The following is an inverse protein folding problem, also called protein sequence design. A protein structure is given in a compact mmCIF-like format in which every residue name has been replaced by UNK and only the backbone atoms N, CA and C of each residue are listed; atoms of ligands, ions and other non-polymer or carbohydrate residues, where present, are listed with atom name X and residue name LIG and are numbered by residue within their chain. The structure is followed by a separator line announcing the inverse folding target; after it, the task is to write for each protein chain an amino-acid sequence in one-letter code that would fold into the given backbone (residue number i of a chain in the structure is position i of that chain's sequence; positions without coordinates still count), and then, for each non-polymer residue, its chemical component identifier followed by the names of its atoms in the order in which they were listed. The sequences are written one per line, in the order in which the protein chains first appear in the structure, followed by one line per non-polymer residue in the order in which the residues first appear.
data_IF_822348731593
#
_entry.id   IF_822348731593
#
_cell.length_a   1.000
_cell.length_b   1.000
_cell.length_c   1.000
_cell.angle_alpha   90.00
_cell.angle_beta   90.00
_cell.angle_gamma   90.00
#
_symmetry.space_group_name_H-M   'P 1'
#
loop_
_entity.id
_entity.type
_entity.pdbx_description
1 polymer ?
#
# COMPACT_ATOMS: atom_id res chain seq x y z
N UNK A 1 -5.49 19.77 7.40
CA UNK A 1 -6.13 19.03 6.32
C UNK A 1 -7.72 18.16 6.57
N UNK A 2 -8.48 19.22 5.67
CA UNK A 2 -9.59 18.09 6.02
C UNK A 2 -10.73 17.40 5.67
N UNK A 3 -9.46 16.56 4.79
CA UNK A 3 -10.13 15.85 3.53
C UNK A 3 -9.58 14.55 3.86
N UNK A 4 -10.40 13.40 3.50
CA UNK A 4 -10.31 11.94 3.85
C UNK A 4 -9.51 11.41 3.07
N UNK A 5 -8.21 10.84 3.53
CA UNK A 5 -7.29 9.52 2.81
C UNK A 5 -8.16 8.73 2.42
N UNK A 6 -7.82 8.36 1.32
CA UNK A 6 -8.40 6.81 0.28
C UNK A 6 -7.40 5.76 1.01
N UNK A 7 -8.49 4.85 1.33
CA UNK A 7 -7.59 3.61 2.02
C UNK A 7 -6.25 2.92 1.57
N UNK A 8 -6.20 2.95 -0.02
CA UNK A 8 -5.64 2.67 -1.19
C UNK A 8 -3.71 3.92 -0.59
N UNK A 9 -4.31 4.97 0.04
CA UNK A 9 -2.90 6.10 0.09
C UNK A 9 -2.47 5.81 1.28
N UNK A 10 -2.28 5.01 2.13
CA UNK A 10 -2.18 4.39 3.17
C UNK A 10 -2.04 3.14 3.57
N UNK A 11 -1.67 2.54 3.01
CA UNK A 11 -1.32 1.18 2.37
C UNK A 11 -0.76 0.21 4.33
N UNK A 12 -0.16 1.05 4.74
CA UNK A 12 0.57 0.72 6.05
C UNK A 12 -0.93 0.53 7.16
N UNK A 13 -1.39 1.99 7.49
CA UNK A 13 -2.30 1.98 7.76
C UNK A 13 -3.61 1.49 7.43
N UNK A 14 -3.82 1.56 6.57
CA UNK A 14 -5.43 0.47 5.96
C UNK A 14 -4.65 -1.27 6.47
N UNK A 15 -3.47 -1.81 5.84
CA UNK A 15 -3.52 -3.01 6.54
C UNK A 15 -3.25 -3.52 7.87
N UNK A 16 -2.84 -2.56 8.71
CA UNK A 16 -2.89 -3.05 10.18
C UNK A 16 -4.17 -2.33 10.93
N UNK A 17 -5.27 -2.29 9.75
CA UNK A 17 -6.79 -1.96 10.12
C UNK A 17 -7.33 -3.23 10.08
N UNK A 18 -7.14 -3.82 8.98
CA UNK A 18 -7.29 -5.40 8.74
C UNK A 18 -7.17 -5.76 9.67
N UNK A 19 -5.67 -6.03 9.61
CA UNK A 19 -4.82 -7.42 10.64
C UNK A 19 -5.48 -7.55 11.78
N UNK A 20 -6.24 -6.24 12.38
CA UNK A 20 -6.86 -5.98 13.63
C UNK A 20 -8.05 -7.29 13.24
N UNK A 21 -9.22 -6.22 12.19
CA UNK A 21 -10.30 -6.58 11.91
C UNK A 21 -10.02 -8.17 11.72
N UNK A 22 -9.44 -8.78 11.32
CA UNK A 22 -9.01 -10.34 11.35
C UNK A 22 -8.81 -11.11 12.31
N UNK A 23 -8.29 -10.44 12.99
CA UNK A 23 -7.71 -10.91 14.64
C UNK A 23 -9.66 -10.97 15.53
N UNK A 24 -10.08 -9.98 15.46
CA UNK A 24 -10.95 -9.55 15.73
C UNK A 24 -11.53 -11.12 15.34
N UNK A 25 -12.23 -11.33 13.64
CA UNK A 25 -13.13 -12.65 13.65
C UNK A 25 -12.37 -13.41 13.66
N UNK A 26 -11.34 -13.60 13.64
CA UNK A 26 -10.53 -15.11 14.04
C UNK A 26 -10.97 -15.31 16.06
N UNK A 27 -10.63 -14.41 16.67
CA UNK A 27 -11.38 -14.60 17.95
C UNK A 27 -12.76 -14.80 18.07
N UNK A 28 -13.60 -13.98 17.50
CA UNK A 28 -15.30 -14.01 16.78
C UNK A 28 -15.20 -15.66 17.23
N UNK A 29 -14.83 -15.98 15.93
CA UNK A 29 -14.85 -17.81 15.66
C UNK A 29 -14.26 -18.56 16.80
N UNK A 30 -13.79 -18.06 17.46
CA UNK A 30 -13.13 -18.95 18.67
C UNK A 30 -13.88 -19.05 20.18
N UNK A 31 -14.72 -17.96 19.77
CA UNK A 31 -15.89 -17.77 21.16
C UNK A 31 -17.09 -18.61 20.64
N UNK A 32 -17.38 -19.12 19.33
CA UNK A 32 -18.15 -20.08 18.91
C UNK A 32 -17.85 -21.18 18.82
N UNK A 33 -16.64 -21.79 19.43
CA UNK A 33 -15.63 -22.70 19.23
C UNK A 33 -16.86 -24.13 19.10
N UNK A 34 -17.46 -24.12 20.14
CA UNK A 34 -18.24 -25.36 20.59
C UNK A 34 -19.42 -25.45 19.18
N UNK A 35 -20.18 -24.49 19.20
CA UNK A 35 -21.18 -24.34 18.02
C UNK A 35 -20.22 -25.11 16.31
N UNK A 36 -19.50 -24.45 16.62
CA UNK A 36 -18.47 -25.26 15.29
C UNK A 36 -18.25 -26.53 15.24
N UNK A 37 -17.49 -27.17 16.27
CA UNK A 37 -17.56 -28.26 16.62
C UNK A 37 -18.70 -29.37 16.37
N UNK A 38 -20.17 -29.02 16.90
CA UNK A 38 -21.21 -29.83 16.56
C UNK A 38 -21.58 -29.74 15.35
N UNK A 39 -21.43 -28.79 14.23
CA UNK A 39 -22.14 -28.70 13.16
C UNK A 39 -21.09 -28.97 12.16
N UNK A 40 -19.90 -29.39 12.72
CA UNK A 40 -18.68 -29.23 11.11
C UNK A 40 -18.22 -31.21 12.08
N UNK A 41 -18.75 -31.76 13.17
CA UNK A 41 -18.57 -32.98 13.58
C UNK A 41 -16.96 -32.96 13.34
N UNK A 42 -16.41 -31.91 14.10
CA UNK A 42 -14.90 -31.79 14.63
C UNK A 42 -14.46 -31.89 16.00
N UNK A 43 -13.48 -32.18 16.63
CA UNK A 43 -13.10 -32.14 17.91
C UNK A 43 -12.79 -30.69 17.96
N UNK A 44 -13.51 -30.38 19.94
CA UNK A 44 -13.38 -28.95 19.90
C UNK A 44 -11.91 -28.43 19.98
N UNK A 45 -10.99 -29.86 20.72
CA UNK A 45 -9.47 -29.27 20.59
C UNK A 45 -9.08 -28.97 19.00
N UNK A 46 -9.51 -29.93 18.37
CA UNK A 46 -8.81 -29.22 16.87
C UNK A 46 -9.34 -28.12 16.67
N UNK A 47 -10.36 -27.38 16.61
CA UNK A 47 -11.10 -26.30 16.49
C UNK A 47 -9.91 -25.07 17.47
N UNK A 48 -10.07 -25.50 18.39
CA UNK A 48 -9.45 -24.98 19.58
C UNK A 48 -8.11 -24.27 19.24
N UNK A 49 -7.01 -25.41 18.24
CA UNK A 49 -5.62 -25.26 18.11
C UNK A 49 -5.83 -24.44 16.77
N UNK A 50 -6.76 -24.46 16.02
CA UNK A 50 -6.65 -23.77 14.62
C UNK A 50 -7.30 -22.25 14.97
N UNK A 51 -7.66 -21.91 15.73
CA UNK A 51 -8.02 -20.37 16.61
C UNK A 51 -6.68 -20.00 17.01
N UNK A 52 -6.15 -20.84 17.77
CA UNK A 52 -4.90 -20.53 17.88
C UNK A 52 -3.97 -20.06 16.74
N UNK A 53 -3.57 -20.97 15.96
CA UNK A 53 -2.36 -20.65 15.30
C UNK A 53 -3.15 -19.16 14.24
N UNK A 54 -4.66 -19.56 14.36
CA UNK A 54 -5.03 -18.52 13.15
C UNK A 54 -5.08 -17.03 13.79
N UNK A 55 -5.52 -16.74 15.48
CA UNK A 55 -4.60 -15.69 15.95
C UNK A 55 -3.59 -15.10 15.10
N UNK A 56 -2.55 -15.34 15.35
CA UNK A 56 -1.32 -15.22 14.38
C UNK A 56 -0.92 -15.55 12.93
N UNK A 57 -1.35 -16.31 12.24
CA UNK A 57 -0.90 -16.60 10.73
C UNK A 57 -1.95 -15.28 10.14
N UNK A 58 -3.55 -15.55 10.30
CA UNK A 58 -4.41 -14.66 9.79
C UNK A 58 -4.28 -13.07 10.07
N UNK A 59 -3.88 -12.90 10.76
CA UNK A 59 -3.69 -11.05 10.66
C UNK A 59 -2.79 -10.45 10.33
N UNK A 60 -1.38 -11.79 10.44
CA UNK A 60 -0.06 -11.28 9.62
C UNK A 60 -0.01 -11.78 8.32
N UNK A 61 -0.80 -12.63 7.49
CA UNK A 61 -0.71 -12.77 6.39
C UNK A 61 -2.08 -11.79 5.48
N UNK A 62 -3.22 -11.36 6.38
CA UNK A 62 -4.06 -10.09 6.29
C UNK A 62 -3.42 -8.75 5.99
N UNK A 63 -2.79 -8.72 6.90
CA UNK A 63 -1.63 -7.45 6.69
C UNK A 63 -0.79 -7.37 5.27
N UNK A 64 -0.19 -8.37 4.80
CA UNK A 64 0.77 -8.55 3.81
C UNK A 64 -0.20 -8.51 2.73
N UNK A 65 -1.42 -8.97 2.62
CA UNK A 65 -1.71 -8.89 1.18
C UNK A 65 -2.94 -7.75 1.13
N UNK A 66 -3.32 -7.08 2.30
CA UNK A 66 -3.67 -5.56 1.90
C UNK A 66 -2.68 -4.57 1.64
N UNK A 67 -1.88 -4.70 2.05
CA UNK A 67 -0.17 -3.81 1.71
C UNK A 67 -0.33 -4.10 0.18
N UNK A 68 0.07 -5.22 0.12
CA UNK A 68 0.21 -5.74 -1.55
C UNK A 68 -1.15 -4.86 -2.53
N UNK A 69 -2.26 -5.43 -2.36
CA UNK A 69 -3.16 -5.09 -2.87
C UNK A 69 -2.94 -3.53 -3.36
N UNK A 70 -3.32 -2.85 -1.75
CA UNK A 70 -3.16 -1.30 -1.57
C UNK A 70 -1.86 -0.53 -2.57
N UNK A 71 -0.34 -1.02 -2.57
CA UNK A 71 0.18 -0.66 -3.58
C UNK A 71 -0.09 -1.26 -5.22
N UNK A 72 -0.39 -2.56 -5.59
CA UNK A 72 -0.77 -2.70 -7.23
C UNK A 72 -2.04 -1.24 -7.37
N UNK A 73 -2.57 -1.09 -6.29
CA UNK A 73 -3.66 -0.22 -6.72
C UNK A 73 -3.10 1.33 -7.25
N UNK A 74 -2.14 1.79 -5.79
CA UNK A 74 -1.03 2.97 -5.94
C UNK A 74 -0.58 2.81 -7.68
N UNK A 75 -0.09 1.87 -7.92
CA UNK A 75 0.47 1.69 -9.12
C UNK A 75 0.01 1.81 -10.75
N UNK A 76 -1.28 1.04 -10.42
CA UNK A 76 -2.76 1.68 -11.59
C UNK A 76 -3.09 3.09 -10.98
N UNK A 77 -2.99 3.89 -10.17
CA UNK A 77 -3.08 5.45 -10.60
C UNK A 77 -2.47 5.90 -10.57
N UNK A 78 -0.99 5.35 -10.40
CA UNK A 78 -0.02 6.01 -11.42
C UNK A 78 0.13 6.08 -12.37
N UNK A 79 0.05 4.62 -13.29
CA UNK A 79 -0.14 4.89 -14.77
C UNK A 79 -1.27 5.88 -15.26
N UNK A 80 -1.98 5.66 -14.41
CA UNK A 80 -3.23 6.60 -15.23
C UNK A 80 -2.73 7.98 -15.11
N UNK A 81 -2.14 8.23 -13.78
CA UNK A 81 -2.02 9.55 -13.75
C UNK A 81 -0.58 9.53 -15.72
N UNK A 82 0.19 9.14 -15.58
CA UNK A 82 1.32 8.85 -16.43
C UNK A 82 1.29 9.03 -18.13
N UNK A 83 -0.14 8.34 -18.56
CA UNK A 83 -0.24 7.96 -19.63
C UNK A 83 -1.94 8.35 -20.03
N UNK A 84 -3.12 8.91 -19.06
CA UNK A 84 -4.13 9.15 -19.11
C UNK A 84 -4.90 7.82 -19.04
N UNK A 85 -6.39 7.82 -19.10
CA UNK A 85 -7.36 7.13 -18.95
C UNK A 85 -7.52 6.29 -20.70
N UNK A 86 -7.74 4.76 -19.89
CA UNK A 86 -7.72 3.87 -21.19
C UNK A 86 -9.58 4.55 -21.90
N UNK A 87 -9.43 4.16 -23.33
CA UNK A 87 -10.51 4.99 -24.35
C UNK A 87 -11.21 3.90 -24.29
N UNK A 88 -10.39 3.16 -24.49
CA UNK A 88 -11.15 1.51 -25.12
C UNK A 88 -11.16 1.38 -26.42
N UNK A 89 -10.50 2.84 -27.69
CA UNK A 89 -10.86 2.70 -29.40
C UNK A 89 -9.05 2.53 -29.24
N UNK A 90 -9.11 1.04 -29.86
CA UNK A 90 -7.88 1.17 -30.79
C UNK A 90 -7.89 1.52 -31.92
N UNK A 91 -6.73 1.98 -32.66
CA UNK A 91 -6.73 2.65 -33.90
C UNK A 91 -5.22 1.69 -34.47
N UNK A 92 -5.44 1.25 -35.42
CA UNK A 92 -4.29 0.57 -36.59
C UNK A 92 -3.04 1.55 -37.04
N UNK A 93 -2.43 2.06 -36.86
CA UNK A 93 -1.20 2.64 -37.65
C UNK A 93 -0.84 2.44 -38.71
N UNK A 94 0.06 3.30 -39.60
CA UNK A 94 0.34 2.67 -40.92
C UNK A 94 1.40 1.76 -41.24
N UNK A 95 1.67 1.84 -40.06
CA UNK A 95 2.80 0.98 -40.11
C UNK A 95 2.31 -0.58 -39.44
N UNK A 96 1.08 -0.88 -38.94
CA UNK A 96 0.62 -2.17 -38.82
C UNK A 96 0.49 -2.29 -37.44
N UNK A 97 1.30 -1.01 -36.68
CA UNK A 97 0.57 -1.37 -34.77
C UNK A 97 -0.59 -1.91 -34.46
N UNK A 98 -1.18 -1.73 -33.40
CA UNK A 98 -2.04 -1.56 -32.78
C UNK A 98 -2.00 -0.28 -31.34
N UNK A 99 -2.51 0.95 -31.44
CA UNK A 99 -2.07 1.63 -30.12
C UNK A 99 -3.52 2.17 -29.65
N UNK A 100 -3.40 2.02 -28.30
CA UNK A 100 -4.75 2.47 -27.20
C UNK A 100 -4.97 3.47 -27.67
N UNK A 101 -5.82 4.92 -28.16
CA UNK A 101 -5.53 6.17 -27.55
C UNK A 101 -6.02 6.65 -26.08
N UNK A 102 -4.88 7.05 -25.34
CA UNK A 102 -5.44 7.27 -23.94
C UNK A 102 -6.33 9.29 -24.05
N UNK A 103 -6.84 9.33 -23.33
CA UNK A 103 -7.13 10.49 -23.09
C UNK A 103 -6.49 11.06 -21.88
N UNK A 104 -5.75 12.28 -21.84
CA UNK A 104 -5.37 13.11 -20.30
C UNK A 104 -6.84 13.27 -19.49
N UNK A 105 -6.16 13.13 -18.07
CA UNK A 105 -7.30 13.29 -17.28
C UNK A 105 -7.18 14.67 -16.87
N UNK A 106 -8.41 15.30 -16.58
CA UNK A 106 -8.54 16.55 -15.96
C UNK A 106 -8.06 16.86 -14.80
N UNK A 107 -7.89 18.39 -14.38
CA UNK A 107 -7.34 18.85 -13.71
C UNK A 107 -7.52 18.58 -12.07
N UNK A 108 -8.58 18.05 -12.24
CA UNK A 108 -9.41 17.70 -10.72
C UNK A 108 -8.92 15.88 -10.32
N UNK A 109 -9.33 15.52 -11.90
CA UNK A 109 -8.67 14.14 -11.32
C UNK A 109 -7.35 13.85 -11.07
N UNK A 110 -6.78 14.42 -11.69
CA UNK A 110 -4.68 14.87 -11.19
C UNK A 110 -4.86 14.87 -9.91
N UNK A 111 -5.47 16.08 -9.60
CA UNK A 111 -5.58 16.34 -8.16
C UNK A 111 -5.96 15.15 -7.05
N UNK A 112 -6.83 14.54 -7.56
CA UNK A 112 -7.82 13.36 -6.78
C UNK A 112 -6.75 12.46 -6.50
N UNK A 113 -5.64 12.05 -7.40
CA UNK A 113 -4.95 11.06 -7.15
C UNK A 113 -3.41 11.37 -6.58
N UNK A 114 -2.78 12.67 -6.77
CA UNK A 114 -1.92 13.17 -6.35
C UNK A 114 -1.73 14.09 -5.30
N UNK A 115 -2.98 14.23 -4.43
CA UNK A 115 -2.89 15.44 -3.39
C UNK A 115 -2.49 14.27 -1.96
N UNK A 116 -2.63 12.66 -2.26
CA UNK A 116 -1.90 12.56 -0.95
C UNK A 116 -0.81 12.81 0.07
N UNK A 117 -0.98 12.26 1.03
CA UNK A 117 0.79 12.63 1.80
C UNK A 117 1.48 11.76 1.60
N UNK A 118 2.44 11.20 1.42
CA UNK A 118 3.96 10.53 1.09
C UNK A 118 5.14 10.29 2.38
N UNK A 119 4.99 9.70 3.56
CA UNK A 119 5.69 9.25 4.74
C UNK A 119 7.16 9.13 4.42
N UNK A 120 7.93 9.92 4.72
CA UNK A 120 9.64 9.60 4.38
C UNK A 120 9.92 8.92 5.97
N UNK A 121 10.81 7.66 5.95
CA UNK A 121 10.84 7.12 6.87
C UNK A 121 12.18 8.02 8.13
N UNK A 122 11.60 7.95 9.24
CA UNK A 122 12.24 8.12 10.44
C UNK A 122 13.99 8.09 10.28
N UNK A 123 14.82 8.89 9.61
CA UNK A 123 16.03 9.10 10.06
C UNK A 123 16.83 8.81 11.03
N UNK A 124 18.12 8.03 11.18
CA UNK A 124 18.48 7.77 12.53
C UNK A 124 19.37 9.03 12.86
N UNK A 125 18.00 9.90 14.26
CA UNK A 125 18.25 11.07 14.47
C UNK A 125 19.92 11.39 14.55
N UNK A 126 20.13 12.41 13.69
CA UNK A 126 21.90 13.38 14.41
C UNK A 126 21.28 14.23 15.24
N UNK A 127 21.05 13.63 16.45
CA UNK A 127 21.68 14.29 17.70
C UNK A 127 22.26 14.06 18.59
N UNK A 128 23.57 14.72 18.83
CA UNK A 128 24.46 14.75 19.97
C UNK A 128 24.05 13.70 20.97
N UNK A 129 24.92 12.36 20.82
CA UNK A 129 24.62 11.60 22.02
C UNK A 129 25.64 12.48 23.38
N UNK A 130 24.63 13.33 24.10
CA UNK A 130 24.66 13.37 25.60
C UNK A 130 24.83 12.01 26.24
N UNK A 131 26.69 11.85 26.42
CA UNK A 131 26.86 10.39 27.09
C UNK A 131 25.96 9.80 27.96
N UNK A 132 24.78 10.69 28.64
CA UNK A 132 24.06 9.78 29.65
C UNK A 132 22.72 9.10 29.18
N UNK A 133 23.36 8.81 27.73
CA UNK A 133 21.78 7.70 27.28
C UNK A 133 21.96 6.27 27.72
N UNK A 134 20.86 6.57 28.63
CA UNK A 134 20.77 4.61 29.51
C UNK A 134 20.83 3.78 27.94
N UNK A 135 21.53 2.48 28.07
CA UNK A 135 21.41 1.50 26.45
C UNK A 135 20.34 1.34 26.11
N UNK A 136 19.06 0.89 27.11
CA UNK A 136 17.71 1.07 26.46
C UNK A 136 17.13 1.93 25.34
N UNK A 137 17.67 3.14 26.16
CA UNK A 137 16.99 3.96 25.01
C UNK A 137 17.74 4.45 23.86
N UNK A 138 19.10 4.03 23.64
CA UNK A 138 20.07 3.38 22.05
C UNK A 138 19.14 2.35 21.12
N UNK A 139 19.00 1.53 22.23
CA UNK A 139 17.94 0.16 21.55
C UNK A 139 16.87 0.98 21.07
N UNK A 140 15.87 1.71 21.77
CA UNK A 140 14.53 1.48 21.16
C UNK A 140 14.90 2.88 20.05
N UNK A 141 15.47 3.54 20.13
CA UNK A 141 16.10 4.39 18.62
C UNK A 141 16.23 3.57 17.44
N UNK A 142 17.06 2.40 17.95
CA UNK A 142 17.64 1.69 16.50
C UNK A 142 16.27 0.67 16.10
N UNK A 143 15.71 0.34 17.20
CA UNK A 143 13.99 -0.08 16.59
C UNK A 143 13.66 0.59 15.90
N UNK A 144 12.97 1.91 16.71
CA UNK A 144 12.08 2.36 16.00
C UNK A 144 12.46 3.08 14.61
N UNK A 145 13.93 3.33 14.12
CA UNK A 145 14.31 3.78 13.03
C UNK A 145 14.35 2.52 11.46
N UNK A 146 14.52 1.25 12.26
CA UNK A 146 14.51 0.20 11.59
C UNK A 146 12.54 -0.04 10.86
N UNK A 147 11.59 0.07 12.22
CA UNK A 147 10.42 -0.18 11.64
C UNK A 147 10.29 0.48 10.83
N UNK A 148 10.62 2.13 11.36
CA UNK A 148 10.14 3.35 10.32
C UNK A 148 10.82 2.88 8.42
N UNK A 149 11.66 2.13 8.32
CA UNK A 149 12.64 2.50 7.54
C UNK A 149 12.02 1.10 6.74
N UNK A 150 11.64 -0.22 7.80
CA UNK A 150 10.78 -0.96 6.47
C UNK A 150 9.36 -0.53 6.48
N UNK A 151 8.85 -0.23 6.84
CA UNK A 151 7.13 0.29 7.19
C UNK A 151 6.75 1.76 5.65
N UNK A 152 8.05 2.78 6.03
CA UNK A 152 7.68 3.43 4.93
C UNK A 152 9.30 4.22 4.17
N UNK A 153 10.07 3.33 4.06
CA UNK A 153 11.15 3.28 2.97
C UNK A 153 11.40 2.72 1.93
N UNK A 154 12.17 2.68 0.94
CA UNK A 154 12.45 2.29 -0.32
C UNK A 154 11.79 1.45 -0.79
N UNK A 155 11.28 1.62 -1.64
CA UNK A 155 9.78 0.16 -2.05
C UNK A 155 8.75 0.13 -1.59
N UNK A 156 8.51 0.53 0.16
CA UNK A 156 7.41 0.55 0.78
C UNK A 156 5.76 1.49 0.26
N UNK A 157 6.60 2.19 -0.51
CA UNK A 157 5.50 3.24 -1.06
C UNK A 157 5.65 4.08 -2.48
N UNK A 158 4.84 3.83 -3.45
CA UNK A 158 4.98 3.54 -4.76
C UNK A 158 4.75 5.54 -4.70
N UNK A 159 6.24 5.82 -5.56
CA UNK A 159 6.23 7.48 -5.72
C UNK A 159 5.69 8.01 -6.50
N UNK A 160 4.66 9.01 -6.12
CA UNK A 160 4.12 9.93 -7.18
C UNK A 160 5.02 10.18 -8.07
N UNK A 161 4.35 10.21 -9.45
CA UNK A 161 4.54 11.06 -10.59
C UNK A 161 5.44 12.31 -10.31
N UNK A 162 6.20 13.00 -10.91
CA UNK A 162 6.85 14.33 -10.79
C UNK A 162 6.35 14.83 -11.70
N UNK A 163 6.16 16.17 -11.64
CA UNK A 163 5.71 17.09 -13.15
C UNK A 163 6.74 17.24 -14.20
N UNK A 164 7.93 16.86 -14.14
CA UNK A 164 8.99 16.53 -15.15
C UNK A 164 8.42 15.68 -16.01
N UNK A 165 8.45 14.05 -14.77
CA UNK A 165 7.53 12.52 -15.76
C UNK A 165 6.56 13.09 -16.52
N UNK A 166 5.51 13.84 -16.09
CA UNK A 166 4.25 13.79 -16.57
C UNK A 166 4.55 15.11 -17.90
N UNK A 167 5.41 15.80 -17.80
CA UNK A 167 5.46 16.83 -19.08
C UNK A 167 6.22 16.54 -20.22
N UNK A 168 7.25 15.29 -20.05
CA UNK A 168 7.95 14.41 -20.90
C UNK A 168 7.28 13.73 -21.56
N UNK A 169 6.17 12.83 -21.05
CA UNK A 169 5.51 11.94 -21.46
C UNK A 169 3.80 12.30 -22.06
N UNK A 170 3.61 13.77 -22.08
CA UNK A 170 2.82 15.05 -22.32
C UNK A 170 3.06 16.36 -23.45
N UNK A 171 4.50 15.95 -23.90
CA UNK A 171 5.28 16.49 -24.85
C UNK A 171 5.12 15.97 -26.02
N UNK A 172 4.39 16.51 -27.39
CA UNK A 172 4.25 15.62 -28.41
C UNK A 172 5.87 15.48 -29.18
N UNK A 173 6.17 14.74 -29.76
CA UNK A 173 7.45 14.05 -30.20
C UNK A 173 7.90 15.54 -31.43
N UNK A 174 8.63 16.23 -30.96
CA UNK A 174 9.91 17.24 -31.78
C UNK A 174 9.70 16.47 -32.53
N UNK A 175 9.62 16.95 -34.48
CA UNK A 175 10.20 16.67 -35.42
C UNK A 175 10.91 16.51 -35.71
N UNK A 176 11.73 15.11 -35.18
CA UNK A 176 13.53 15.02 -35.32
C UNK A 176 13.48 13.99 -36.50
N UNK A 177 12.86 13.96 -37.51
CA UNK A 177 13.44 13.19 -39.02
C UNK A 177 13.65 14.05 -40.11
N UNK A 178 14.20 15.00 -40.08
CA UNK A 178 14.01 15.75 -41.19
C UNK A 178 15.76 14.95 -41.81
#
# INVERSE_FOLDING_TARGET
QNLLDRPRNRPVRTALGVAWLSFYVVSLIGAANDIIAVRFHVSVESVTWAVRIGLFVVPVAAYALTKRLALGLQRSDRDKVLHGRETGIITRMPNGEFVEVHEPLSQEQLHVLTQHEQYKPIGPGVGDATEDLKIAFRLARRLRSWFSESLYGEGAQIAKPTVQEYQVLHKEPTEDHA
#
